data_IF_417757684490
#
_entry.id   IF_417757684490
#
_cell.length_a   1.000
_cell.length_b   1.000
_cell.length_c   1.000
_cell.angle_alpha   90.00
_cell.angle_beta   90.00
_cell.angle_gamma   90.00
#
_symmetry.space_group_name_H-M   'P 1'
#
loop_
_entity.id
_entity.type
_entity.pdbx_description
1 polymer ?
#
# COMPACT_ATOMS: atom_id res chain seq x y z
N UNK A 1 -14.26 -24.02 -15.21
CA UNK A 1 -13.09 -22.97 -15.60
C UNK A 1 -11.87 -24.15 -15.25
N UNK A 2 -11.16 -24.68 -16.26
CA UNK A 2 -9.87 -24.88 -16.56
C UNK A 2 -8.87 -24.12 -16.90
N UNK A 3 -7.64 -23.72 -16.08
CA UNK A 3 -7.47 -22.81 -16.80
C UNK A 3 -5.70 -24.06 -17.26
N UNK A 4 -5.44 -24.35 -18.73
CA UNK A 4 -4.31 -25.18 -19.36
C UNK A 4 -3.17 -23.57 -19.71
N UNK A 5 -2.19 -23.51 -18.91
CA UNK A 5 -1.02 -22.92 -19.27
C UNK A 5 0.16 -24.27 -19.77
N UNK A 6 0.50 -24.32 -21.05
CA UNK A 6 1.51 -25.38 -21.61
C UNK A 6 2.57 -25.35 -20.91
N UNK A 7 2.83 -24.64 -19.40
CA UNK A 7 4.60 -24.51 -18.94
C UNK A 7 5.30 -26.00 -18.60
N UNK A 8 5.94 -26.15 -18.82
CA UNK A 8 6.64 -27.80 -18.56
C UNK A 8 6.75 -27.70 -16.63
N UNK A 9 6.42 -28.98 -15.98
CA UNK A 9 6.22 -28.95 -14.47
C UNK A 9 7.44 -28.38 -13.87
N UNK A 10 7.68 -27.03 -13.46
CA UNK A 10 8.89 -26.90 -12.68
C UNK A 10 8.32 -27.29 -10.94
N UNK A 11 9.36 -27.83 -11.12
CA UNK A 11 9.35 -28.59 -9.04
C UNK A 11 9.66 -27.00 -8.58
N UNK A 12 8.70 -26.91 -7.38
CA UNK A 12 8.82 -26.19 -6.39
C UNK A 12 9.08 -27.12 -5.22
N UNK A 13 10.57 -26.19 -4.61
CA UNK A 13 10.61 -26.96 -3.36
C UNK A 13 10.58 -25.81 -2.45
N UNK A 14 9.04 -26.79 -1.66
CA UNK A 14 8.59 -26.12 -0.64
C UNK A 14 9.00 -25.65 0.60
N UNK A 15 10.47 -26.43 0.61
CA UNK A 15 11.53 -26.74 2.03
C UNK A 15 12.02 -25.27 1.97
N UNK A 16 11.97 -24.44 0.96
CA UNK A 16 12.89 -23.51 1.43
C UNK A 16 12.04 -22.14 0.86
N UNK A 17 10.85 -22.09 1.35
CA UNK A 17 9.59 -21.19 0.92
C UNK A 17 9.62 -19.98 2.19
N UNK A 18 10.71 -20.45 3.31
CA UNK A 18 10.88 -18.95 4.72
C UNK A 18 11.02 -17.76 4.44
N UNK A 19 10.72 -16.99 2.72
CA UNK A 19 10.25 -16.00 2.79
C UNK A 19 9.23 -16.04 1.11
N UNK A 20 8.11 -15.65 2.10
CA UNK A 20 7.30 -15.81 0.87
C UNK A 20 7.17 -14.17 0.18
N UNK A 21 7.62 -14.63 -1.06
CA UNK A 21 7.87 -13.03 -1.90
C UNK A 21 6.58 -11.77 -1.76
N UNK A 22 5.76 -12.39 -1.27
CA UNK A 22 4.78 -11.22 -0.88
C UNK A 22 5.00 -10.21 0.27
N UNK A 23 6.57 -10.64 1.54
CA UNK A 23 7.01 -9.97 1.90
C UNK A 23 7.50 -8.65 1.79
N UNK A 24 7.57 -7.97 0.78
CA UNK A 24 8.26 -6.58 0.31
C UNK A 24 9.30 -5.72 1.60
N UNK A 25 9.71 -6.37 2.15
CA UNK A 25 10.42 -6.10 3.47
C UNK A 25 11.72 -6.61 4.66
N UNK A 26 12.04 -8.07 3.41
CA UNK A 26 12.79 -8.56 3.80
C UNK A 26 14.27 -8.11 3.56
N UNK A 27 14.53 -7.11 4.35
CA UNK A 27 16.25 -6.91 4.47
C UNK A 27 17.00 -8.20 4.79
N UNK A 28 17.51 -8.85 3.92
CA UNK A 28 18.53 -10.26 3.95
C UNK A 28 19.60 -9.15 4.46
N UNK A 29 20.18 -9.16 5.54
CA UNK A 29 21.33 -7.85 6.08
C UNK A 29 22.29 -9.69 5.86
N UNK A 30 23.23 -9.02 4.19
CA UNK A 30 24.26 -8.97 4.17
C UNK A 30 25.39 -7.93 3.54
N UNK A 31 25.87 -7.76 5.43
CA UNK A 31 26.79 -6.96 5.22
C UNK A 31 28.28 -7.37 3.90
N UNK A 32 28.61 -6.44 2.60
CA UNK A 32 29.21 -6.66 2.13
C UNK A 32 29.40 -5.21 1.35
N UNK A 33 30.22 -4.70 1.52
CA UNK A 33 30.71 -2.83 1.20
C UNK A 33 31.05 -3.39 -0.59
N UNK A 34 30.48 -2.47 -1.39
CA UNK A 34 31.45 -1.85 -2.47
C UNK A 34 30.79 0.05 -2.87
N UNK A 35 31.99 0.90 -2.95
CA UNK A 35 31.52 1.61 -2.54
C UNK A 35 31.28 2.40 -4.51
N UNK A 36 30.54 3.75 -4.45
CA UNK A 36 30.53 4.79 -5.62
C UNK A 36 29.45 4.63 -6.67
N UNK A 37 28.44 5.18 -7.30
CA UNK A 37 28.71 6.12 -8.13
C UNK A 37 27.03 6.84 -7.88
N UNK A 38 27.34 7.92 -8.13
CA UNK A 38 26.15 9.02 -8.35
C UNK A 38 24.85 8.25 -9.19
N UNK A 39 23.76 8.54 -8.85
CA UNK A 39 22.29 8.04 -9.53
C UNK A 39 21.35 8.85 -8.63
N UNK A 40 21.25 10.50 -8.78
CA UNK A 40 20.39 11.55 -7.74
C UNK A 40 19.48 11.49 -8.70
N UNK A 41 18.63 10.90 -9.58
CA UNK A 41 17.61 11.11 -10.45
C UNK A 41 16.90 9.33 -10.97
N UNK A 42 17.41 8.52 -10.66
CA UNK A 42 16.56 7.35 -11.23
C UNK A 42 15.58 6.51 -10.20
N UNK A 43 16.32 6.86 -8.46
CA UNK A 43 15.53 6.33 -7.82
C UNK A 43 14.00 6.82 -7.60
N UNK A 44 13.98 7.63 -7.75
CA UNK A 44 12.47 8.46 -7.79
C UNK A 44 11.52 7.68 -8.75
N UNK A 45 12.25 7.43 -9.74
CA UNK A 45 11.13 7.13 -10.99
C UNK A 45 10.98 5.21 -10.66
N UNK A 46 11.36 5.22 -10.20
CA UNK A 46 11.53 3.49 -9.71
C UNK A 46 11.20 2.84 -8.58
N UNK A 47 10.91 4.20 -7.61
CA UNK A 47 9.91 4.07 -5.94
C UNK A 47 8.13 4.84 -6.86
N UNK A 48 8.51 5.43 -7.84
CA UNK A 48 6.95 5.43 -8.35
C UNK A 48 6.22 4.13 -9.05
N UNK A 49 7.49 3.77 -9.78
CA UNK A 49 6.66 2.25 -10.02
C UNK A 49 6.72 1.01 -9.53
N UNK A 50 6.61 1.15 -8.02
CA UNK A 50 6.59 0.39 -7.17
C UNK A 50 5.88 0.91 -6.46
N UNK A 51 5.17 1.66 -6.53
CA UNK A 51 4.37 2.50 -5.18
C UNK A 51 3.14 1.13 -5.78
N UNK A 52 2.36 0.85 -6.87
CA UNK A 52 1.43 0.49 -7.22
C UNK A 52 1.19 -1.40 -6.61
N UNK A 53 2.43 -1.71 -6.24
CA UNK A 53 2.76 -3.58 -5.75
C UNK A 53 2.46 -3.08 -4.26
N UNK A 54 3.19 -2.05 -3.87
CA UNK A 54 2.45 -2.05 -2.19
C UNK A 54 1.69 -0.88 -1.54
N UNK A 55 1.00 -1.88 -1.09
CA UNK A 55 -0.26 -0.75 -0.48
C UNK A 55 -0.50 0.00 0.47
N UNK A 56 -0.69 1.54 0.69
CA UNK A 56 -0.09 2.18 1.51
C UNK A 56 -1.18 2.14 3.11
N UNK A 57 -0.79 1.61 3.74
CA UNK A 57 -1.59 1.81 4.82
C UNK A 57 -2.07 3.00 6.17
N UNK A 58 -3.21 3.53 5.46
CA UNK A 58 -3.22 5.10 6.49
C UNK A 58 -4.63 5.18 7.43
N UNK A 59 -4.65 5.38 8.49
CA UNK A 59 -5.57 5.61 9.48
C UNK A 59 -6.24 6.81 9.15
N UNK A 60 -7.21 6.76 9.37
CA UNK A 60 -8.48 8.05 9.09
C UNK A 60 -9.25 7.96 10.33
N UNK A 61 -9.55 8.89 10.69
CA UNK A 61 -9.87 9.61 12.56
C UNK A 61 -11.08 10.20 11.97
N UNK A 62 -12.25 10.11 12.40
CA UNK A 62 -13.67 10.70 12.81
C UNK A 62 -13.41 12.07 13.54
N UNK A 63 -13.70 13.18 12.62
CA UNK A 63 -13.89 14.57 13.37
C UNK A 63 -14.67 15.01 14.15
N UNK A 64 -14.69 15.05 15.45
CA UNK A 64 -15.84 15.54 16.51
C UNK A 64 -15.78 15.51 17.73
N UNK A 65 -16.48 15.19 18.47
CA UNK A 65 -16.22 15.24 19.73
C UNK A 65 -15.77 13.47 20.11
N UNK A 66 -15.54 12.88 21.40
CA UNK A 66 -15.05 12.12 22.21
C UNK A 66 -16.50 11.34 22.32
N UNK A 67 -16.46 9.85 21.58
CA UNK A 67 -15.37 8.75 21.18
C UNK A 67 -15.48 9.26 19.95
N UNK A 68 -13.57 9.06 19.62
CA UNK A 68 -13.52 9.31 18.21
C UNK A 68 -12.82 7.97 17.94
N UNK A 69 -13.58 6.91 16.74
CA UNK A 69 -13.25 6.39 16.03
C UNK A 69 -11.84 6.19 14.88
N UNK A 70 -10.76 5.73 14.78
CA UNK A 70 -10.23 5.61 14.07
C UNK A 70 -9.82 4.52 13.09
N UNK A 71 -10.21 4.49 11.42
CA UNK A 71 -9.83 3.30 10.52
C UNK A 71 -8.88 2.94 9.95
N UNK A 72 -8.10 1.64 9.80
CA UNK A 72 -6.84 2.08 9.14
C UNK A 72 -7.73 0.81 8.05
N UNK A 73 -6.88 1.67 6.20
CA UNK A 73 -7.72 1.88 5.20
C UNK A 73 -6.16 0.99 4.61
N UNK A 74 -6.10 0.31 3.60
CA UNK A 74 -5.17 0.05 2.62
C UNK A 74 -5.68 0.63 1.38
N UNK A 75 -5.22 1.53 0.84
CA UNK A 75 -4.82 2.48 0.03
C UNK A 75 -3.62 1.82 -1.11
N UNK A 76 -4.10 1.53 -2.71
CA UNK A 76 -3.14 1.18 -3.49
C UNK A 76 -3.55 1.74 -4.42
N UNK A 77 -2.56 2.56 -5.36
CA UNK A 77 -2.00 3.70 -6.29
C UNK A 77 -3.10 2.89 -7.64
N UNK A 78 -3.21 1.67 -7.96
CA UNK A 78 -3.25 1.37 -8.71
C UNK A 78 -4.96 0.92 -8.92
N UNK A 79 -5.49 1.45 -7.85
CA UNK A 79 -7.32 1.17 -7.26
C UNK A 79 -7.54 2.61 -7.38
N UNK A 80 -6.75 3.28 -6.60
CA UNK A 80 -7.46 4.61 -5.82
C UNK A 80 -6.91 5.69 -7.04
N UNK A 81 -7.57 5.42 -8.07
CA UNK A 81 -7.06 6.77 -9.33
C UNK A 81 -8.06 8.27 -9.06
N UNK A 82 -9.18 7.75 -8.67
CA UNK A 82 -10.11 9.18 -8.05
C UNK A 82 -10.30 9.47 -6.67
N UNK A 83 -10.17 10.48 -6.12
CA UNK A 83 -10.11 11.25 -5.12
C UNK A 83 -11.50 10.63 -4.50
N UNK A 84 -12.63 10.81 -5.48
CA UNK A 84 -14.68 11.04 -4.78
C UNK A 84 -14.28 9.47 -4.86
N UNK A 85 -13.55 8.67 -5.75
CA UNK A 85 -13.77 7.31 -5.59
C UNK A 85 -13.22 6.75 -3.39
N UNK A 86 -11.64 7.23 -3.46
CA UNK A 86 -11.44 7.24 -2.29
C UNK A 86 -12.31 7.99 -0.89
N UNK A 87 -12.99 9.19 -0.90
CA UNK A 87 -13.57 9.86 -0.41
C UNK A 87 -15.17 8.60 -0.20
N UNK A 88 -15.53 8.24 -0.99
CA UNK A 88 -16.92 6.95 -0.65
C UNK A 88 -16.32 6.02 -0.35
N UNK A 89 -15.30 5.50 -0.50
CA UNK A 89 -14.49 4.29 0.23
C UNK A 89 -14.56 4.37 2.07
N UNK A 90 -14.01 5.32 2.04
CA UNK A 90 -13.49 6.04 3.11
C UNK A 90 -15.33 6.18 4.17
N UNK A 91 -15.79 6.81 3.27
CA UNK A 91 -17.61 6.76 3.87
C UNK A 91 -18.04 5.75 3.85
N UNK A 92 -17.94 4.57 3.31
CA UNK A 92 -18.44 3.38 4.07
C UNK A 92 -17.59 2.53 4.85
N UNK A 93 -16.81 2.93 5.25
CA UNK A 93 -15.34 1.90 6.19
C UNK A 93 -15.88 2.55 7.39
N UNK A 94 -16.41 4.12 7.87
CA UNK A 94 -16.13 5.00 8.85
C UNK A 94 -17.61 5.14 9.37
N UNK A 95 -18.58 4.82 8.51
CA UNK A 95 -20.00 5.25 8.38
C UNK A 95 -19.90 6.32 9.46
N UNK A 96 -20.27 7.49 9.04
CA UNK A 96 -20.43 8.54 9.88
C UNK A 96 -21.82 9.02 10.50
N UNK A 97 -22.58 9.12 11.18
CA UNK A 97 -23.99 9.46 11.49
C UNK A 97 -23.94 10.83 10.68
N UNK A 98 -22.98 11.98 10.34
CA UNK A 98 -23.05 12.94 9.53
C UNK A 98 -23.44 12.85 7.85
N UNK A 99 -23.44 11.32 7.35
CA UNK A 99 -23.28 11.85 5.97
C UNK A 99 -21.68 11.03 5.67
N UNK A 100 -22.21 11.71 4.25
CA UNK A 100 -20.42 11.25 3.60
C UNK A 100 -19.08 12.34 3.94
N UNK A 101 -18.53 12.02 3.16
CA UNK A 101 -17.01 12.54 3.59
C UNK A 101 -16.83 13.25 2.48
N UNK A 102 -16.91 14.80 2.88
CA UNK A 102 -16.56 15.42 1.66
C UNK A 102 -15.11 16.07 1.37
N UNK A 103 -14.40 16.42 2.82
CA UNK A 103 -12.97 16.90 2.84
C UNK A 103 -12.10 16.01 4.21
N UNK A 104 -10.79 15.56 4.05
CA UNK A 104 -10.03 15.28 4.60
C UNK A 104 -8.73 16.27 5.37
N UNK A 105 -8.30 15.67 6.35
CA UNK A 105 -7.56 17.17 6.58
C UNK A 105 -6.34 15.77 7.31
N UNK A 106 -5.08 16.15 6.93
CA UNK A 106 -3.63 16.21 7.92
C UNK A 106 -3.96 15.90 9.52
N UNK A 107 -3.35 15.47 10.25
CA UNK A 107 -2.75 15.79 11.19
C UNK A 107 -2.23 17.00 11.87
N UNK A 108 -2.09 17.75 10.98
CA UNK A 108 -1.34 19.24 11.00
C UNK A 108 -2.96 20.29 11.10
N UNK A 109 -4.24 19.72 10.49
CA UNK A 109 -5.24 20.49 9.63
C UNK A 109 -5.06 21.35 8.38
N UNK A 110 -3.92 20.81 7.48
CA UNK A 110 -3.77 21.25 6.01
C UNK A 110 -4.78 20.31 5.45
N UNK A 111 -5.51 20.87 4.17
CA UNK A 111 -6.43 19.87 3.15
C UNK A 111 -5.60 19.29 2.29
#
# INVERSE_FOLDING_TARGET
>A
YVCASNEPYRKVDYTKNINPNWSVNVKTGTSRSLPSLTTSKNELRERESKDFIKPKLVTVIRSGVKPRKAVRILLNKKTAHSFEQVLTDITDAIKLDSGAVKRLYTLEGKQ
#
